data_IF_885436519807
#
_entry.id   IF_885436519807
#
_cell.length_a   1.000
_cell.length_b   1.000
_cell.length_c   1.000
_cell.angle_alpha   90.00
_cell.angle_beta   90.00
_cell.angle_gamma   90.00
#
_symmetry.space_group_name_H-M   'P 1'
#
loop_
_entity.id
_entity.type
_entity.pdbx_description
1 polymer ?
#
# COMPACT_ATOMS: atom_id res chain seq x y z
N UNK A 1 41.28 2.28 -6.49
CA UNK A 1 40.85 1.30 -6.83
C UNK A 1 38.94 1.81 -6.57
N UNK A 2 38.36 2.09 -7.84
CA UNK A 2 36.40 2.49 -7.47
C UNK A 2 35.87 1.82 -6.89
N UNK A 3 35.54 1.81 -5.76
CA UNK A 3 34.55 0.49 -5.72
C UNK A 3 33.14 0.97 -6.60
N UNK A 4 33.01 0.05 -7.54
CA UNK A 4 31.20 0.08 -8.33
C UNK A 4 30.60 -0.78 -7.50
N UNK A 5 29.91 0.54 -6.47
CA UNK A 5 28.69 0.15 -5.99
C UNK A 5 27.42 -0.32 -6.84
N UNK A 6 27.30 -1.79 -7.13
CA UNK A 6 26.36 -2.09 -8.52
C UNK A 6 25.03 -1.82 -8.01
N UNK A 7 24.57 -0.80 -8.28
CA UNK A 7 23.04 -0.12 -7.84
C UNK A 7 22.17 -1.29 -8.15
N UNK A 8 21.87 -2.57 -7.11
CA UNK A 8 21.12 -3.40 -6.89
C UNK A 8 19.81 -2.75 -6.74
N UNK A 9 19.67 -1.62 -7.07
CA UNK A 9 17.68 -1.08 -7.50
C UNK A 9 16.86 -2.08 -8.14
N UNK A 10 15.14 -2.20 -8.27
CA UNK A 10 14.46 -2.41 -8.84
C UNK A 10 14.92 -1.79 -10.08
N UNK A 11 14.47 -2.82 -11.03
CA UNK A 11 14.60 -2.54 -12.71
C UNK A 11 13.33 -2.33 -13.72
N UNK A 12 12.62 -1.94 -13.28
CA UNK A 12 11.41 -1.50 -14.35
C UNK A 12 11.64 -1.62 -15.84
N UNK A 13 10.90 -2.16 -16.31
CA UNK A 13 10.33 -2.74 -17.75
C UNK A 13 10.28 -1.54 -18.73
N UNK A 14 10.08 -0.38 -17.73
CA UNK A 14 9.57 1.11 -18.45
C UNK A 14 10.15 2.18 -18.20
N UNK A 15 10.56 3.22 -19.19
CA UNK A 15 11.42 4.06 -19.07
C UNK A 15 10.80 4.96 -17.61
N UNK A 16 9.65 4.74 -17.52
CA UNK A 16 9.06 5.80 -16.49
C UNK A 16 7.83 4.64 -15.65
N UNK A 17 7.68 4.31 -14.54
CA UNK A 17 7.65 3.29 -13.81
C UNK A 17 6.49 4.10 -12.85
N UNK A 18 6.79 5.24 -12.16
CA UNK A 18 5.84 6.06 -11.04
C UNK A 18 4.18 6.30 -11.26
N UNK A 19 4.09 6.69 -13.18
CA UNK A 19 2.31 6.64 -13.45
C UNK A 19 1.76 5.79 -13.77
N UNK A 20 2.66 4.65 -13.91
CA UNK A 20 1.92 3.22 -13.82
C UNK A 20 1.80 2.62 -12.39
N UNK A 21 2.64 3.23 -11.40
CA UNK A 21 2.32 2.66 -9.66
C UNK A 21 1.44 3.12 -9.58
N UNK A 22 1.14 4.85 -9.57
CA UNK A 22 0.67 5.90 -9.00
C UNK A 22 -1.26 5.43 -9.68
N UNK A 23 -1.41 4.94 -11.10
CA UNK A 23 -2.75 4.56 -11.30
C UNK A 23 -2.80 3.00 -10.92
N UNK A 24 -1.87 2.24 -10.53
CA UNK A 24 -2.36 0.66 -9.59
C UNK A 24 -2.95 1.65 -8.37
N UNK A 25 -2.41 2.91 -7.54
CA UNK A 25 -2.37 2.83 -6.14
C UNK A 25 -3.94 3.17 -6.28
N UNK A 26 -4.22 4.07 -7.33
CA UNK A 26 -5.58 5.09 -7.49
C UNK A 26 -6.87 4.13 -7.62
N UNK A 27 -6.08 3.13 -8.27
CA UNK A 27 -7.11 2.14 -8.72
C UNK A 27 -7.51 1.37 -7.30
N UNK A 28 -6.56 0.86 -6.55
CA UNK A 28 -6.77 0.24 -5.49
C UNK A 28 -7.52 1.09 -4.67
N UNK A 29 -6.73 2.62 -4.38
CA UNK A 29 -7.72 3.26 -3.35
C UNK A 29 -9.32 3.50 -3.59
N UNK A 30 -9.69 3.29 -4.76
CA UNK A 30 -11.25 3.46 -5.22
C UNK A 30 -11.96 2.53 -4.92
N UNK A 31 -11.28 0.98 -5.24
CA UNK A 31 -12.06 -0.01 -4.90
C UNK A 31 -11.97 -0.08 -3.51
N UNK A 32 -10.66 0.01 -2.65
CA UNK A 32 -10.62 -0.31 -1.52
C UNK A 32 -12.00 1.08 -0.26
N UNK A 33 -11.66 1.87 -0.97
CA UNK A 33 -12.57 3.22 0.09
C UNK A 33 -13.95 2.28 -0.20
N UNK A 34 -14.72 1.79 -1.07
CA UNK A 34 -15.75 1.40 -1.21
C UNK A 34 -16.10 -0.45 -0.16
N UNK A 35 -15.36 -0.46 0.26
CA UNK A 35 -15.14 -1.92 1.30
C UNK A 35 -15.56 -1.54 2.88
N UNK A 36 -16.71 -1.83 3.10
CA UNK A 36 -17.28 -1.68 4.39
C UNK A 36 -15.71 -2.48 5.47
N UNK A 37 -15.51 -1.53 7.04
CA UNK A 37 -14.17 -1.97 7.30
C UNK A 37 -12.98 -1.55 7.23
N UNK A 38 -12.86 -0.54 5.81
CA UNK A 38 -11.80 0.37 5.80
C UNK A 38 -12.16 1.36 6.56
N UNK A 39 -11.17 1.79 7.04
CA UNK A 39 -11.04 3.46 7.52
C UNK A 39 -10.30 4.40 7.77
N UNK A 40 -8.96 4.00 7.18
CA UNK A 40 -8.12 5.14 6.49
C UNK A 40 -7.37 4.15 5.89
N UNK A 41 -6.87 5.04 4.59
CA UNK A 41 -5.64 4.29 3.19
C UNK A 41 -5.07 5.74 3.26
N UNK A 42 -3.66 5.09 3.22
CA UNK A 42 -2.32 5.72 3.45
C UNK A 42 -1.27 5.92 2.36
N UNK A 43 -0.76 6.32 1.84
CA UNK A 43 0.31 6.25 0.68
C UNK A 43 1.94 6.71 1.60
N UNK A 44 2.70 5.45 1.75
CA UNK A 44 3.46 5.06 2.65
C UNK A 44 5.10 4.79 1.21
N UNK A 45 5.97 4.79 2.16
CA UNK A 45 7.37 4.32 1.17
C UNK A 45 7.82 5.49 0.26
N UNK A 46 8.54 4.68 -0.68
CA UNK A 46 9.18 6.04 -1.54
C UNK A 46 8.76 6.38 -2.70
N UNK A 47 7.25 6.04 -3.11
CA UNK A 47 6.38 6.34 -3.95
C UNK A 47 5.66 7.86 -3.55
N UNK A 48 6.00 8.12 -2.69
CA UNK A 48 5.66 10.03 -1.69
C UNK A 48 6.75 10.52 -2.10
N UNK A 49 7.76 10.31 -2.34
CA UNK A 49 9.07 11.10 -2.65
C UNK A 49 8.66 11.38 -4.26
N UNK A 50 9.91 12.66 -4.88
CA UNK A 50 10.45 12.59 -6.04
C UNK A 50 11.27 11.36 -6.53
N UNK A 51 12.10 10.19 -5.83
CA UNK A 51 12.58 9.39 -6.23
C UNK A 51 12.08 8.84 -7.47
N UNK A 52 13.02 8.71 -9.03
CA UNK A 52 12.26 8.37 -10.50
C UNK A 52 12.06 7.07 -10.44
N UNK A 53 12.91 6.54 -10.05
CA UNK A 53 12.53 4.76 -10.09
C UNK A 53 12.07 4.74 -8.11
N UNK A 54 11.04 4.43 -7.94
CA UNK A 54 10.44 3.84 -6.47
C UNK A 54 10.91 2.56 -6.44
N UNK A 55 10.89 2.01 -5.19
CA UNK A 55 10.95 0.65 -5.04
C UNK A 55 10.10 -0.20 -5.49
N UNK A 56 8.92 0.03 -4.73
CA UNK A 56 7.68 -0.13 -4.78
C UNK A 56 6.31 0.65 -4.38
N UNK A 57 5.04 -0.16 -4.57
CA UNK A 57 4.21 0.78 -4.26
C UNK A 57 3.13 0.23 -3.25
N UNK A 58 3.53 1.48 -1.82
CA UNK A 58 3.68 1.02 -0.61
C UNK A 58 2.13 1.54 0.04
N UNK A 59 1.16 1.23 0.38
CA UNK A 59 -0.04 1.58 1.02
C UNK A 59 0.05 0.83 2.31
N UNK A 60 -0.82 1.85 3.48
CA UNK A 60 -1.26 1.39 4.65
C UNK A 60 -2.42 1.92 4.55
N UNK A 61 -3.24 0.43 5.67
CA UNK A 61 -4.86 0.52 5.18
C UNK A 61 -5.07 0.28 6.98
N UNK A 62 -6.23 0.78 7.08
CA UNK A 62 -6.41 1.06 8.51
C UNK A 62 -8.05 0.16 8.40
N UNK A 63 -8.47 -0.86 9.25
CA UNK A 63 -9.42 -0.94 9.47
C UNK A 63 -9.84 -1.92 10.63
N UNK A 64 -10.96 -1.78 10.94
CA UNK A 64 -11.99 -2.89 11.68
C UNK A 64 -11.81 -4.42 11.87
N UNK A 65 -11.79 -4.44 13.48
CA UNK A 65 -11.13 -5.82 13.80
C UNK A 65 -11.86 -6.70 13.06
N UNK A 66 -12.99 -7.06 13.19
CA UNK A 66 -13.88 -8.00 12.43
C UNK A 66 -14.12 -8.46 10.93
N UNK A 67 -13.45 -6.73 10.27
CA UNK A 67 -13.63 -7.00 8.66
C UNK A 67 -12.83 -8.40 7.51
N UNK A 68 -14.00 -8.84 7.06
CA UNK A 68 -13.42 -9.76 5.87
C UNK A 68 -12.35 -9.34 4.95
N UNK A 69 -11.29 -9.61 4.70
CA UNK A 69 -10.32 -9.12 3.71
C UNK A 69 -10.31 -9.54 2.48
N UNK A 70 -11.43 -10.69 1.85
CA UNK A 70 -11.80 -11.13 0.62
C UNK A 70 -11.50 -9.88 -0.12
N UNK A 71 -12.33 -9.32 0.09
CA UNK A 71 -12.82 -7.91 -1.35
C UNK A 71 -11.08 -7.16 -1.69
N UNK A 72 -10.37 -6.73 -0.06
CA UNK A 72 -9.52 -5.90 0.30
C UNK A 72 -8.41 -6.92 -0.83
N UNK A 73 -8.14 -8.55 -0.50
CA UNK A 73 -6.92 -9.08 -1.22
C UNK A 73 -6.97 -9.01 -2.58
N UNK A 74 -8.51 -9.14 -2.63
CA UNK A 74 -8.90 -9.13 -4.40
C UNK A 74 -7.99 -7.90 -4.99
N UNK A 75 -8.43 -6.73 -4.23
CA UNK A 75 -7.55 -5.23 -4.70
C UNK A 75 -6.58 -5.36 -4.89
N UNK A 76 -5.77 -5.65 -3.52
CA UNK A 76 -4.36 -5.50 -3.42
C UNK A 76 -3.80 -6.49 -4.41
N UNK A 77 -4.25 -8.13 -4.70
CA UNK A 77 -3.59 -8.46 -5.96
C UNK A 77 -3.69 -7.92 -7.23
N UNK A 78 -4.94 -6.97 -7.37
CA UNK A 78 -4.66 -6.50 -8.86
C UNK A 78 -4.28 -5.28 -8.94
N UNK A 79 -3.81 -4.28 -7.74
CA UNK A 79 -2.19 -3.86 -7.15
C UNK A 79 -1.35 -4.22 -7.62
N UNK A 80 -1.13 -5.13 -7.25
CA UNK A 80 0.27 -6.03 -7.43
C UNK A 80 0.39 -6.89 -9.04
N UNK A 81 -0.48 -7.44 -9.25
CA UNK A 81 -0.52 -7.62 -10.61
C UNK A 81 -0.07 -6.36 -11.85
N UNK A 82 -0.68 -5.28 -11.52
CA UNK A 82 -0.25 -4.00 -12.23
C UNK A 82 0.94 -3.75 -12.03
N UNK A 83 1.89 -3.62 -10.69
CA UNK A 83 3.17 -3.20 -10.51
C UNK A 83 3.71 -4.20 -11.28
N UNK A 84 3.58 -5.97 -11.45
CA UNK A 84 4.40 -6.61 -11.68
C UNK A 84 4.71 -6.75 -13.16
N UNK A 85 3.85 -6.25 -13.74
CA UNK A 85 4.01 -6.44 -15.10
C UNK A 85 5.34 -5.27 -15.58
N UNK A 86 5.47 -4.38 -14.62
CA UNK A 86 6.54 -3.39 -15.09
C UNK A 86 7.54 -4.04 -14.30
N UNK A 87 7.97 -4.70 -13.74
CA UNK A 87 8.66 -5.80 -12.88
C UNK A 87 8.89 -5.03 -10.92
N UNK A 88 8.46 -4.20 -10.85
CA UNK A 88 8.09 -3.87 -9.67
C UNK A 88 7.13 -4.81 -8.63
N UNK A 89 7.14 -4.37 -7.54
CA UNK A 89 5.97 -4.34 -6.32
C UNK A 89 5.14 -3.25 -5.91
N UNK A 90 4.26 -3.76 -5.52
CA UNK A 90 3.18 -3.37 -4.61
C UNK A 90 2.44 -3.81 -3.39
N UNK A 91 2.34 -3.55 -2.13
CA UNK A 91 2.00 -4.19 -0.83
C UNK A 91 1.10 -3.40 -0.28
N UNK A 92 0.14 -3.84 0.62
CA UNK A 92 -0.95 -3.43 1.69
C UNK A 92 -0.99 -3.64 2.78
N UNK A 93 -0.39 -3.00 3.69
CA UNK A 93 0.07 -3.14 5.12
C UNK A 93 -1.41 -2.81 5.47
N UNK A 94 -1.33 -3.45 6.95
CA UNK A 94 -2.98 -3.56 7.67
C UNK A 94 -2.57 -3.04 9.16
N UNK A 95 -3.24 -2.26 9.70
CA UNK A 95 -3.32 -1.45 11.31
C UNK A 95 -4.70 -1.61 11.79
N UNK A 96 -4.95 -1.81 13.19
CA UNK A 96 -6.77 -1.92 13.36
C UNK A 96 -6.28 -0.74 13.55
N UNK A 97 -7.55 0.52 14.27
CA UNK A 97 -8.18 1.60 14.72
C UNK A 97 -7.45 2.36 15.76
N UNK A 98 -6.66 1.42 16.52
CA UNK A 98 -6.06 1.56 17.77
C UNK A 98 -4.40 1.83 17.49
N UNK A 99 -4.04 1.63 16.40
CA UNK A 99 -2.72 1.84 15.73
C UNK A 99 -1.60 0.62 15.47
N UNK A 100 -2.16 -0.18 16.06
CA UNK A 100 -1.40 -1.60 16.04
C UNK A 100 -1.03 -2.24 14.67
N UNK A 101 -0.07 -2.52 14.46
CA UNK A 101 0.26 -3.37 13.12
C UNK A 101 0.06 -4.95 13.29
N UNK A 102 -0.45 -4.93 12.06
CA UNK A 102 -1.61 -6.53 12.23
C UNK A 102 -0.81 -7.19 11.02
N UNK A 103 0.37 -6.73 10.46
CA UNK A 103 0.35 -7.58 9.35
C UNK A 103 0.56 -6.77 7.64
N UNK A 104 0.51 -8.00 6.94
CA UNK A 104 0.03 -7.27 5.30
C UNK A 104 -1.11 -8.07 4.55
N UNK A 105 -1.79 -7.52 3.83
CA UNK A 105 -2.48 -8.74 2.70
C UNK A 105 -1.43 -9.78 2.06
N UNK A 106 -2.00 -10.81 2.29
CA UNK A 106 -1.22 -11.91 1.74
C UNK A 106 -1.82 -12.19 0.34
N UNK A 107 -0.38 -12.25 -0.37
CA UNK A 107 -0.05 -12.37 -1.98
C UNK A 107 -0.59 -13.50 -2.38
N UNK A 108 -0.77 -14.63 -1.67
CA UNK A 108 -1.25 -15.71 -2.11
C UNK A 108 -3.31 -15.65 -2.41
N UNK A 109 -3.70 -16.48 -3.21
CA UNK A 109 -4.82 -16.44 -3.40
C UNK A 109 -6.24 -17.38 -2.10
N UNK A 110 -5.28 -18.32 -2.31
CA UNK A 110 -5.62 -19.34 -1.42
C UNK A 110 -4.64 -19.40 0.33
N UNK A 111 -5.23 -19.40 1.40
CA UNK A 111 -4.12 -19.57 2.36
C UNK A 111 -4.07 -21.45 2.46
N UNK A 112 -2.89 -21.31 2.45
CA UNK A 112 -2.54 -23.05 3.05
C UNK A 112 -1.57 -22.81 3.50
N UNK A 113 -1.20 -23.73 3.66
CA UNK A 113 0.37 -24.41 4.42
C UNK A 113 1.47 -24.18 3.27
N UNK A 114 2.40 -23.55 2.94
CA UNK A 114 3.18 -23.22 2.27
C UNK A 114 5.02 -22.95 2.87
N UNK A 115 5.89 -23.66 2.29
CA UNK A 115 6.89 -23.78 2.71
C UNK A 115 7.38 -22.39 2.83
N UNK A 116 7.05 -21.64 1.98
CA UNK A 116 7.77 -19.75 1.91
C UNK A 116 6.59 -19.48 2.45
N UNK A 117 5.51 -19.90 3.39
CA UNK A 117 4.31 -18.84 4.08
C UNK A 117 5.21 -18.69 5.21
N UNK A 118 5.73 -17.09 5.84
CA UNK A 118 5.67 -16.50 6.87
C UNK A 118 5.39 -15.99 7.25
N UNK A 119 3.63 -16.20 7.54
CA UNK A 119 2.45 -16.03 8.61
C UNK A 119 2.89 -16.95 9.90
N UNK A 120 2.76 -15.78 11.46
CA UNK A 120 2.49 -16.57 12.12
C UNK A 120 1.58 -17.63 12.33
N UNK A 121 0.33 -16.68 12.15
CA UNK A 121 -0.94 -17.60 12.02
C UNK A 121 -1.68 -17.77 10.57
N UNK A 122 -1.17 -18.22 9.68
CA UNK A 122 -2.24 -18.15 7.77
C UNK A 122 -3.32 -19.37 8.44
N UNK A 123 -4.33 -18.76 7.77
CA UNK A 123 -5.54 -19.59 8.02
C UNK A 123 -6.19 -19.09 9.06
N UNK A 124 -5.77 -17.87 9.91
CA UNK A 124 -6.63 -17.81 11.31
C UNK A 124 -7.64 -17.02 11.01
N UNK A 125 -6.90 -15.56 10.17
CA UNK A 125 -7.60 -14.58 9.37
C UNK A 125 -7.95 -15.04 8.13
N UNK A 126 -8.58 -15.36 7.29
CA UNK A 126 -8.33 -15.17 5.71
C UNK A 126 -7.68 -14.06 5.63
N UNK A 127 -6.29 -14.30 4.19
CA UNK A 127 -5.68 -13.22 3.55
C UNK A 127 -4.82 -12.34 4.45
N UNK A 128 -4.66 -12.50 5.96
CA UNK A 128 -4.07 -11.52 6.77
C UNK A 128 -2.48 -12.54 6.51
N UNK A 129 -1.60 -11.95 6.28
CA UNK A 129 -0.26 -12.42 6.81
C UNK A 129 0.38 -11.68 7.95
N UNK A 130 0.52 -12.26 8.81
CA UNK A 130 1.10 -11.28 10.08
C UNK A 130 2.34 -11.84 10.75
N UNK A 131 3.81 -11.79 9.18
CA UNK A 131 4.90 -12.38 9.54
C UNK A 131 5.55 -11.15 10.71
N UNK A 132 4.93 -10.84 11.37
CA UNK A 132 5.06 -9.94 12.41
C UNK A 132 6.72 -10.00 12.86
N UNK A 133 7.54 -11.28 12.62
CA UNK A 133 8.88 -11.26 12.89
C UNK A 133 9.93 -10.93 11.61
N UNK A 134 9.57 -10.50 10.45
CA UNK A 134 9.65 -10.27 9.54
C UNK A 134 9.90 -8.80 9.29
N UNK A 135 8.43 -8.05 9.32
CA UNK A 135 8.01 -6.89 8.79
C UNK A 135 7.44 -6.26 10.04
N UNK A 136 7.58 -4.84 10.43
CA UNK A 136 6.90 -4.35 11.44
C UNK A 136 7.01 -2.54 11.03
N UNK A 137 5.92 -1.82 11.01
CA UNK A 137 5.68 -0.29 10.62
C UNK A 137 6.08 -0.16 12.09
N UNK A 138 6.49 1.25 12.35
CA UNK A 138 6.77 2.13 13.43
C UNK A 138 5.64 2.66 13.69
N UNK A 139 4.67 2.73 14.95
CA UNK A 139 3.81 3.23 15.36
C UNK A 139 3.61 4.47 14.72
N UNK A 140 5.01 5.63 14.86
CA UNK A 140 4.63 6.44 14.63
C UNK A 140 4.01 6.84 12.95
N UNK A 141 4.57 5.56 12.01
CA UNK A 141 4.25 5.91 10.60
C UNK A 141 2.97 5.47 10.60
N UNK A 142 1.97 4.92 11.48
CA UNK A 142 0.83 4.04 11.52
C UNK A 142 -0.19 5.43 12.08
N UNK A 143 0.27 5.88 12.63
CA UNK A 143 -0.23 7.31 13.62
C UNK A 143 -0.39 8.56 12.52
N UNK A 144 0.56 8.61 12.05
CA UNK A 144 0.92 9.94 11.52
C UNK A 144 1.71 9.59 9.83
N UNK A 145 0.97 8.76 8.95
CA UNK A 145 1.43 8.53 7.65
C UNK A 145 1.77 9.63 6.77
N UNK A 146 2.66 9.74 6.23
CA UNK A 146 2.98 11.12 5.10
C UNK A 146 2.18 11.57 4.32
N UNK A 147 0.90 10.58 3.51
CA UNK A 147 0.07 11.63 2.97
C UNK A 147 -1.15 9.86 3.46
N UNK A 148 -2.49 10.51 3.67
CA UNK A 148 -3.33 9.96 3.60
C UNK A 148 -4.08 10.04 2.69
N UNK A 149 -4.91 9.49 1.45
CA UNK A 149 -5.84 9.80 0.79
C UNK A 149 -6.82 8.91 1.00
N UNK A 150 -7.50 8.41 2.01
CA UNK A 150 -8.78 8.85 2.65
C UNK A 150 -8.92 8.45 4.05
N UNK A 151 -10.39 8.50 4.11
CA UNK A 151 -11.37 8.99 3.74
C UNK A 151 -11.06 10.60 3.66
N UNK A 152 -10.09 10.92 4.36
CA UNK A 152 -9.81 12.98 3.77
C UNK A 152 -8.34 12.57 3.38
N UNK A 153 -8.39 13.82 2.52
CA UNK A 153 -6.78 14.28 1.94
C UNK A 153 -5.98 14.86 3.39
N UNK A 154 -4.86 14.22 3.87
CA UNK A 154 -4.19 14.90 4.85
C UNK A 154 -2.52 14.91 4.50
N UNK A 155 -1.89 15.68 3.83
CA UNK A 155 -0.52 15.97 3.52
C UNK A 155 0.27 16.33 4.69
N UNK A 156 1.39 15.34 5.37
CA UNK A 156 1.95 15.65 6.06
C UNK A 156 3.18 16.02 5.58
N UNK A 157 3.81 15.69 4.61
CA UNK A 157 5.18 16.21 3.52
C UNK A 157 4.21 16.84 2.16
N UNK A 158 5.43 17.38 1.84
CA UNK A 158 5.19 17.76 -0.11
C UNK A 158 5.29 16.42 -0.60
N UNK A 159 3.98 16.12 -1.39
CA UNK A 159 4.05 14.74 -2.44
C UNK A 159 5.26 15.65 -3.55
N UNK A 160 5.60 14.26 -3.98
CA UNK A 160 5.72 14.75 -5.36
C UNK A 160 4.75 15.50 -6.77
N UNK A 161 5.29 15.63 -7.56
CA UNK A 161 4.11 16.26 -8.17
C UNK A 161 3.07 15.35 -9.31
N UNK A 162 3.21 14.53 -9.98
CA UNK A 162 3.29 13.44 -10.44
C UNK A 162 2.14 12.81 -9.19
N UNK A 163 2.11 12.69 -7.67
CA UNK A 163 1.18 11.83 -6.58
C UNK A 163 0.26 13.14 -6.67
N UNK A 164 0.21 14.17 -6.39
CA UNK A 164 -0.54 15.31 -6.63
C UNK A 164 -1.67 15.48 -7.88
N UNK A 165 -1.05 15.37 -9.17
CA UNK A 165 -1.90 15.49 -10.50
C UNK A 165 -2.47 13.57 -10.47
N UNK A 166 -1.65 12.44 -9.80
CA UNK A 166 -2.51 11.72 -10.52
C UNK A 166 -3.74 10.74 -9.04
N UNK A 167 -3.29 11.40 -7.88
CA UNK A 167 -4.39 11.02 -7.04
C UNK A 167 -5.12 12.11 -6.25
N UNK A 168 -4.59 13.38 -6.30
CA UNK A 168 -5.04 13.84 -5.70
C UNK A 168 -5.79 15.02 -6.36
N UNK A 169 -5.92 15.47 -7.32
CA UNK A 169 -6.48 16.26 -8.31
C UNK A 169 -8.41 15.51 -8.40
N UNK A 170 -8.49 14.86 -8.53
CA UNK A 170 -10.27 13.94 -8.03
C UNK A 170 -10.56 14.22 -6.87
N UNK A 171 -10.41 14.72 -5.42
CA UNK A 171 -10.71 14.75 -4.35
C UNK A 171 -12.58 15.75 -4.55
N UNK A 172 -13.39 15.20 -4.72
CA UNK A 172 -14.25 16.14 -4.60
C UNK A 172 -14.44 16.92 -3.70
N UNK A 173 -14.41 18.00 -3.12
CA UNK A 173 -15.08 18.62 -2.47
C UNK A 173 -16.07 18.68 -2.17
N UNK A 174 -15.66 18.03 -0.36
CA UNK A 174 -17.26 18.36 0.16
C UNK A 174 -17.56 19.87 0.47
N UNK A 175 -18.22 20.22 -0.04
CA UNK A 175 -19.66 21.52 0.10
C UNK A 175 -19.78 21.41 1.29
N UNK A 176 -19.52 21.79 1.94
CA UNK A 176 -19.76 22.28 3.68
C UNK A 176 -21.00 22.88 3.24
N UNK A 177 -22.00 21.45 3.51
CA UNK A 177 -24.02 21.96 3.42
C UNK A 177 -23.98 23.18 4.81
N UNK A 178 -25.05 24.06 4.76
CA UNK A 178 -24.85 25.27 5.79
C UNK A 178 -25.23 24.86 7.24
#
# INVERSE_FOLDING_TARGET
MRRRTRDYGPRPSVPEPRPVLLAAVRDFVGAAAAIDGVRRIALIGSLVTDKPVPKDADLLVTIAAEMDLDALARASRQMQGKAQKINLGAEAFLADQNGRYLGRICHWRECRARALCRAQHCGARNHLNDDLHDVTLPAKLIAEPPLELWPTIVRRVQPAADVEAILLAQAPSRENGP
#
